data_IF_208506689699
#
_entry.id   IF_208506689699
#
_cell.length_a   1.000
_cell.length_b   1.000
_cell.length_c   1.000
_cell.angle_alpha   90.00
_cell.angle_beta   90.00
_cell.angle_gamma   90.00
#
_symmetry.space_group_name_H-M   'P 1'
#
loop_
_entity.id
_entity.type
_entity.pdbx_description
1 polymer ?
#
# COMPACT_ATOMS: atom_id res chain seq x y z
N UNK A 1 24.59 7.29 2.10
CA UNK A 1 23.46 7.31 1.58
C UNK A 1 22.13 5.82 2.15
N UNK A 2 21.74 5.75 3.01
CA UNK A 2 20.63 5.17 3.61
C UNK A 2 19.76 4.68 2.17
N UNK A 3 19.50 2.86 1.66
CA UNK A 3 18.70 2.67 1.19
C UNK A 3 17.62 1.81 1.65
N UNK A 4 16.57 2.64 1.67
CA UNK A 4 15.24 1.60 1.97
C UNK A 4 14.79 0.49 1.58
N UNK A 5 15.20 -0.89 2.38
CA UNK A 5 14.72 -2.56 2.05
C UNK A 5 13.96 -2.75 1.68
N UNK A 6 13.36 -2.38 2.78
CA UNK A 6 11.39 -2.55 3.22
C UNK A 6 11.44 -1.58 4.07
N UNK A 7 9.63 -1.60 3.60
CA UNK A 7 8.77 -0.46 4.35
C UNK A 7 7.29 -1.42 4.49
N UNK A 8 7.12 -1.25 5.82
CA UNK A 8 6.11 -1.65 6.63
C UNK A 8 5.00 -0.68 7.07
N UNK A 9 3.58 -0.33 6.51
CA UNK A 9 2.70 0.26 6.95
C UNK A 9 1.42 -0.70 7.63
N UNK A 10 1.47 -0.39 8.69
CA UNK A 10 0.05 -1.23 9.43
C UNK A 10 -0.64 -0.36 10.08
N UNK A 11 -1.64 -1.17 10.57
CA UNK A 11 -2.62 -0.18 11.01
C UNK A 11 -3.28 1.16 11.67
N UNK A 12 -3.16 1.83 10.20
CA UNK A 12 -2.94 3.11 9.87
C UNK A 12 -4.43 3.24 8.84
N UNK A 13 -5.32 3.87 9.75
CA UNK A 13 -6.86 3.69 9.39
C UNK A 13 -6.91 5.00 8.70
N UNK A 14 -6.46 5.93 9.13
CA UNK A 14 -6.52 7.17 8.63
C UNK A 14 -5.63 7.65 7.15
N UNK A 15 -4.58 6.59 6.81
CA UNK A 15 -3.85 7.17 5.81
C UNK A 15 -4.63 6.22 4.58
N UNK A 16 -4.63 7.58 3.40
CA UNK A 16 -5.23 7.01 2.16
C UNK A 16 -4.74 7.12 1.34
N UNK A 17 -3.45 7.84 1.23
CA UNK A 17 -2.27 7.85 0.21
C UNK A 17 -1.59 8.08 0.46
N UNK A 18 -0.88 7.24 -0.72
CA UNK A 18 0.63 7.22 -0.85
C UNK A 18 1.71 8.20 -1.02
N UNK A 19 2.49 8.77 -0.71
CA UNK A 19 3.77 9.84 -0.57
C UNK A 19 3.71 9.76 -2.30
N UNK A 20 3.70 11.02 -3.31
CA UNK A 20 4.05 10.98 -4.43
C UNK A 20 5.82 10.14 -5.27
N UNK A 21 6.74 10.30 -3.48
CA UNK A 21 8.12 9.70 -4.10
C UNK A 21 7.74 8.47 -3.80
N UNK A 22 7.27 7.21 -3.95
CA UNK A 22 6.70 5.66 -3.69
C UNK A 22 7.67 5.81 -5.06
N UNK A 23 7.71 5.58 -5.97
CA UNK A 23 7.94 5.21 -7.49
C UNK A 23 9.81 5.87 -7.40
N UNK A 24 10.53 6.33 -6.51
CA UNK A 24 11.54 6.38 -6.70
C UNK A 24 12.58 6.03 -5.53
N UNK A 25 11.44 4.62 -4.79
CA UNK A 25 12.01 3.62 -3.84
C UNK A 25 12.25 2.60 -4.68
N UNK A 26 14.06 2.77 -5.52
CA UNK A 26 14.26 1.75 -6.48
C UNK A 26 15.27 0.38 -5.96
N UNK A 27 15.17 0.92 -4.80
CA UNK A 27 16.10 0.03 -3.70
C UNK A 27 15.27 -0.94 -2.90
N UNK A 28 14.11 -0.32 -2.59
CA UNK A 28 12.72 -1.40 -1.78
C UNK A 28 12.76 -2.94 -2.89
N UNK A 29 12.86 -3.44 -1.47
CA UNK A 29 12.63 -4.89 -2.03
C UNK A 29 11.54 -5.27 -1.38
N UNK A 30 10.77 -4.89 -0.20
CA UNK A 30 9.74 -5.70 0.10
C UNK A 30 8.77 -4.36 0.43
N UNK A 31 7.04 -4.58 0.66
CA UNK A 31 6.22 -3.56 0.90
C UNK A 31 4.93 -4.40 1.27
N UNK A 32 4.52 -3.90 2.74
CA UNK A 32 3.70 -4.48 3.18
C UNK A 32 2.86 -3.47 3.55
N UNK A 33 1.25 -3.76 3.25
CA UNK A 33 0.28 -2.49 3.47
C UNK A 33 -0.69 -3.42 4.62
N UNK A 34 -0.78 -3.19 5.87
CA UNK A 34 -2.40 -4.04 6.08
C UNK A 34 -3.01 -2.92 7.50
N UNK A 35 -3.73 -3.28 7.54
CA UNK A 35 -4.98 -2.74 8.62
C UNK A 35 -5.09 -0.98 8.13
N UNK A 36 -5.23 -0.73 6.86
CA UNK A 36 -5.04 0.47 6.23
C UNK A 36 -5.76 -0.03 5.19
N UNK A 37 -7.63 0.34 5.29
CA UNK A 37 -8.42 -0.06 4.46
C UNK A 37 -8.61 0.83 3.12
N UNK A 38 -8.15 1.98 3.45
CA UNK A 38 -8.34 2.64 1.95
C UNK A 38 -7.38 2.69 1.00
N UNK A 39 -6.03 2.68 2.10
CA UNK A 39 -4.53 2.43 1.47
C UNK A 39 -4.78 1.45 0.42
N UNK A 40 -5.01 -0.11 1.04
CA UNK A 40 -5.09 -1.44 1.13
C UNK A 40 -6.01 -1.29 -0.75
N UNK A 41 -7.21 -0.74 -0.68
CA UNK A 41 -8.25 -1.01 -1.40
C UNK A 41 -7.29 0.23 -2.98
N UNK A 42 -6.53 1.28 -2.80
CA UNK A 42 -5.90 1.94 -3.76
C UNK A 42 -4.66 0.82 -3.96
N UNK A 43 -3.96 -0.09 -3.50
CA UNK A 43 -2.96 -0.49 -3.45
C UNK A 43 -3.36 -1.91 -4.44
N UNK A 44 -4.33 -2.26 -4.62
CA UNK A 44 -4.76 -3.49 -4.86
C UNK A 44 -3.92 -3.55 -6.07
N UNK A 45 -3.69 -5.26 -6.72
CA UNK A 45 -2.73 -5.36 -8.15
C UNK A 45 -4.36 -5.35 -9.15
N UNK A 46 -3.57 -4.67 -10.08
CA UNK A 46 -4.34 -4.15 -11.69
C UNK A 46 -5.57 -3.90 -11.09
N UNK A 47 -6.18 -3.36 -10.54
CA UNK A 47 -7.00 -2.26 -10.13
C UNK A 47 -6.75 -0.87 -9.46
N UNK A 48 -6.03 -1.16 -8.50
CA UNK A 48 -5.49 -0.06 -7.41
C UNK A 48 -4.56 1.33 -8.42
N UNK A 49 -4.89 2.82 -7.91
CA UNK A 49 -5.02 3.95 -8.33
C UNK A 49 -3.04 3.71 -8.18
N UNK A 50 -2.96 2.97 -7.21
CA UNK A 50 -1.26 3.27 -6.66
C UNK A 50 -0.59 2.09 -7.22
N UNK A 51 -1.05 0.89 -7.90
CA UNK A 51 -0.33 -0.42 -8.08
C UNK A 51 0.61 0.12 -9.34
N UNK A 52 0.87 0.97 -10.17
CA UNK A 52 1.64 1.61 -11.36
C UNK A 52 2.93 2.08 -10.35
N UNK A 53 2.57 2.75 -9.34
CA UNK A 53 3.86 3.10 -8.60
C UNK A 53 4.67 2.35 -7.54
N UNK A 54 3.76 1.39 -7.14
CA UNK A 54 4.64 0.07 -6.28
C UNK A 54 5.00 -1.19 -7.31
N UNK A 55 4.46 -1.55 -8.25
CA UNK A 55 4.48 -2.78 -9.18
C UNK A 55 6.22 -2.83 -9.42
N UNK A 56 6.77 -2.27 -9.48
CA UNK A 56 8.17 -2.27 -9.62
C UNK A 56 8.73 -3.18 -8.10
N UNK A 57 8.35 -3.03 -7.01
CA UNK A 57 8.73 -3.86 -6.30
C UNK A 57 8.66 -5.08 -6.12
N UNK A 58 9.49 -5.83 -5.92
CA UNK A 58 9.73 -7.42 -5.77
C UNK A 58 8.68 -8.19 -5.08
N UNK A 59 8.82 -7.55 -4.04
CA UNK A 59 7.59 -8.26 -2.80
C UNK A 59 6.47 -7.09 -2.23
N UNK A 60 5.35 -7.22 -3.06
CA UNK A 60 3.87 -6.50 -2.47
C UNK A 60 3.19 -7.38 -1.62
N UNK A 61 2.86 -7.45 -0.22
CA UNK A 61 1.91 -7.50 0.58
C UNK A 61 0.67 -6.87 0.97
N UNK A 62 -0.69 -6.47 0.22
CA UNK A 62 -1.70 -5.68 0.69
C UNK A 62 -2.56 -6.77 1.27
N UNK A 63 -2.39 -6.57 2.29
CA UNK A 63 -3.43 -6.99 3.15
C UNK A 63 -5.29 -6.60 2.61
N UNK A 64 -6.26 -7.18 3.32
CA UNK A 64 -7.85 -7.12 2.59
C UNK A 64 -8.24 -5.75 3.33
N UNK A 65 -8.76 -5.07 2.02
CA UNK A 65 -9.18 -3.84 2.68
C UNK A 65 -10.29 -4.25 3.33
N UNK A 66 -10.24 -3.79 4.35
CA UNK A 66 -11.59 -4.52 5.24
C UNK A 66 -13.28 -3.87 4.83
N UNK A 67 -14.00 -4.87 4.51
CA UNK A 67 -14.72 -4.30 3.83
C UNK A 67 -15.99 -4.00 4.83
N UNK A 68 -15.76 -2.45 4.39
CA UNK A 68 -16.73 -1.15 5.67
C UNK A 68 -17.92 -2.66 5.42
N UNK A 69 -18.48 -3.01 6.81
CA UNK A 69 -19.84 -3.50 6.84
C UNK A 69 -20.58 -2.50 6.50
N UNK A 70 -21.89 -3.03 5.21
CA UNK A 70 -23.04 -2.09 4.70
C UNK A 70 -23.29 -1.44 5.81
N UNK A 71 -23.38 -0.32 5.79
CA UNK A 71 -24.00 0.49 7.21
C UNK A 71 -26.21 0.23 6.71
N UNK A 72 -26.13 -0.80 7.04
CA UNK A 72 -27.74 -1.52 7.29
C UNK A 72 -28.00 -0.28 7.91
N UNK A 73 -29.12 0.84 6.94
CA UNK A 73 -30.01 2.04 7.76
C UNK A 73 -30.70 1.75 7.41
#
# INVERSE_FOLDING_TARGET
>A
MTRLKMLHIADCPRLNYLPSGMQHLTALDALTIDGCPDLCRQCQPHSGRYWPMISHIKRVSIGEPGLEEPSIR
#
